data_IF_961664185668
#
_entry.id   IF_961664185668
#
_cell.length_a   1.000
_cell.length_b   1.000
_cell.length_c   1.000
_cell.angle_alpha   90.00
_cell.angle_beta   90.00
_cell.angle_gamma   90.00
#
_symmetry.space_group_name_H-M   'P 1'
#
loop_
_entity.id
_entity.type
_entity.pdbx_description
1 polymer ?
2 non-polymer ?
3 non-polymer ?
4 water ?
#
# COMPACT_ATOMS: atom_id res chain seq x y z
N UNK A 24 27.25 11.69 -9.30
CA UNK A 24 27.11 10.26 -9.47
C UNK A 24 26.80 9.53 -8.17
N UNK A 25 26.10 8.40 -8.28
CA UNK A 25 25.85 7.57 -7.11
C UNK A 25 27.15 6.94 -6.64
N UNK A 26 27.36 6.93 -5.33
CA UNK A 26 28.52 6.23 -4.77
C UNK A 26 28.37 4.73 -5.02
N UNK A 27 29.48 4.01 -4.81
CA UNK A 27 29.46 2.57 -5.03
C UNK A 27 28.48 1.87 -4.10
N UNK A 28 28.44 2.27 -2.84
CA UNK A 28 27.62 1.57 -1.87
C UNK A 28 26.16 1.98 -1.95
N UNK A 29 25.87 3.10 -2.63
CA UNK A 29 24.49 3.47 -2.94
C UNK A 29 23.94 2.63 -4.08
N UNK A 30 24.77 2.34 -5.09
CA UNK A 30 24.36 1.44 -6.17
C UNK A 30 24.02 0.07 -5.63
N UNK A 31 24.81 -0.43 -4.68
CA UNK A 31 24.49 -1.70 -4.04
C UNK A 31 23.21 -1.61 -3.23
N UNK A 32 22.95 -0.45 -2.63
CA UNK A 32 21.72 -0.27 -1.86
C UNK A 32 20.50 -0.36 -2.75
N UNK A 33 20.52 0.33 -3.90
CA UNK A 33 19.40 0.26 -4.83
C UNK A 33 19.25 -1.15 -5.38
N UNK A 34 20.38 -1.82 -5.66
CA UNK A 34 20.33 -3.14 -6.24
C UNK A 34 19.65 -4.13 -5.31
N UNK A 35 19.95 -4.07 -4.01
CA UNK A 35 19.33 -4.99 -3.08
C UNK A 35 17.84 -4.71 -2.93
N UNK A 36 17.45 -3.44 -2.93
CA UNK A 36 16.03 -3.09 -2.89
C UNK A 36 15.31 -3.57 -4.15
N UNK A 37 15.91 -3.30 -5.31
CA UNK A 37 15.33 -3.78 -6.57
C UNK A 37 15.28 -5.31 -6.59
N UNK A 38 16.30 -5.96 -6.03
CA UNK A 38 16.31 -7.42 -5.97
C UNK A 38 15.17 -7.93 -5.10
N UNK A 39 14.97 -7.33 -3.92
CA UNK A 39 13.88 -7.75 -3.04
C UNK A 39 12.53 -7.48 -3.69
N UNK A 40 12.40 -6.36 -4.41
CA UNK A 40 11.14 -6.07 -5.09
C UNK A 40 10.85 -7.09 -6.18
N UNK A 41 11.87 -7.45 -6.97
CA UNK A 41 11.70 -8.45 -8.02
C UNK A 41 11.30 -9.80 -7.44
N UNK A 42 11.83 -10.14 -6.26
CA UNK A 42 11.61 -11.47 -5.69
C UNK A 42 10.25 -11.60 -5.03
N UNK A 43 9.67 -10.49 -4.54
CA UNK A 43 8.52 -10.55 -3.66
C UNK A 43 7.29 -9.81 -4.16
N UNK A 44 7.35 -9.17 -5.32
CA UNK A 44 6.20 -8.43 -5.86
C UNK A 44 5.73 -9.16 -7.11
N UNK A 45 4.69 -9.98 -6.95
CA UNK A 45 4.05 -10.68 -8.07
C UNK A 45 3.17 -9.69 -8.80
N UNK A 46 3.74 -9.03 -9.82
CA UNK A 46 3.03 -7.97 -10.52
C UNK A 46 1.81 -8.46 -11.28
N UNK A 47 1.75 -9.76 -11.61
CA UNK A 47 0.60 -10.33 -12.28
C UNK A 47 -0.43 -10.88 -11.32
N UNK A 48 -0.15 -10.89 -10.02
CA UNK A 48 -1.05 -11.44 -9.00
C UNK A 48 -1.43 -12.88 -9.31
N UNK A 49 -0.50 -13.62 -9.93
CA UNK A 49 -0.81 -14.97 -10.40
C UNK A 49 -1.10 -15.92 -9.25
N UNK A 50 -0.53 -15.67 -8.08
CA UNK A 50 -0.73 -16.55 -6.93
C UNK A 50 -1.75 -16.00 -5.95
N UNK A 51 -2.51 -14.98 -6.34
CA UNK A 51 -3.66 -14.52 -5.56
C UNK A 51 -4.86 -15.35 -5.99
N UNK A 52 -5.26 -16.28 -5.12
CA UNK A 52 -6.27 -17.27 -5.49
C UNK A 52 -6.94 -17.76 -4.21
N UNK A 53 -8.05 -18.48 -4.38
CA UNK A 53 -8.88 -18.96 -3.27
C UNK A 53 -9.45 -17.82 -2.43
N UNK A 54 -9.62 -16.65 -3.04
CA UNK A 54 -10.17 -15.51 -2.34
C UNK A 54 -11.69 -15.56 -2.31
N UNK A 55 -12.26 -14.90 -1.31
CA UNK A 55 -13.71 -14.82 -1.21
C UNK A 55 -14.25 -13.77 -2.18
N UNK A 56 -15.53 -13.92 -2.53
CA UNK A 56 -16.22 -13.03 -3.44
C UNK A 56 -17.59 -12.73 -2.87
N UNK A 57 -18.17 -11.58 -3.24
CA UNK A 57 -19.53 -11.28 -2.77
C UNK A 57 -20.51 -12.37 -3.19
N UNK A 58 -21.43 -12.69 -2.29
CA UNK A 58 -22.42 -13.71 -2.58
C UNK A 58 -23.29 -13.35 -3.77
N UNK A 59 -23.95 -14.37 -4.32
CA UNK A 59 -24.81 -14.21 -5.48
C UNK A 59 -26.26 -14.06 -5.01
N UNK A 60 -27.01 -13.20 -5.71
CA UNK A 60 -28.39 -12.89 -5.37
C UNK A 60 -28.53 -12.48 -3.90
N UNK A 78 -25.26 3.38 16.87
CA UNK A 78 -26.13 4.09 15.94
C UNK A 78 -25.35 5.16 15.20
N UNK A 79 -24.79 6.11 15.97
CA UNK A 79 -23.85 7.06 15.38
C UNK A 79 -22.60 6.36 14.88
N UNK A 80 -22.26 5.21 15.46
CA UNK A 80 -21.18 4.39 14.94
C UNK A 80 -21.48 3.93 13.52
N UNK A 81 -22.73 3.51 13.27
CA UNK A 81 -23.10 3.07 11.93
C UNK A 81 -23.07 4.21 10.93
N UNK A 82 -23.55 5.40 11.34
CA UNK A 82 -23.50 6.56 10.45
C UNK A 82 -22.09 6.84 9.98
N UNK A 83 -21.10 6.62 10.85
CA UNK A 83 -19.71 6.88 10.50
C UNK A 83 -19.08 5.71 9.75
N UNK A 84 -19.45 4.48 10.10
CA UNK A 84 -19.01 3.34 9.29
C UNK A 84 -19.58 3.43 7.89
N UNK A 85 -20.78 4.02 7.76
CA UNK A 85 -21.37 4.21 6.44
C UNK A 85 -20.57 5.22 5.63
N UNK A 86 -20.19 6.34 6.25
CA UNK A 86 -19.39 7.34 5.54
C UNK A 86 -17.99 6.82 5.22
N UNK A 87 -17.48 5.88 6.02
CA UNK A 87 -16.12 5.38 5.81
C UNK A 87 -16.02 4.54 4.54
N UNK A 88 -17.11 3.90 4.13
CA UNK A 88 -17.08 2.95 3.02
C UNK A 88 -17.51 3.56 1.68
N UNK A 89 -18.36 4.58 1.69
CA UNK A 89 -18.97 5.03 0.45
C UNK A 89 -17.98 5.72 -0.48
N UNK A 90 -16.94 6.35 0.08
CA UNK A 90 -15.97 7.07 -0.73
C UNK A 90 -14.90 6.17 -1.33
N UNK A 91 -14.90 4.89 -0.99
CA UNK A 91 -13.90 3.93 -1.49
C UNK A 91 -14.58 2.81 -2.27
N UNK A 92 -15.65 3.15 -2.99
CA UNK A 92 -16.44 2.14 -3.69
C UNK A 92 -15.83 1.81 -5.05
N UNK A 93 -15.77 0.52 -5.36
CA UNK A 93 -15.21 0.04 -6.62
C UNK A 93 -16.05 -1.13 -7.12
N UNK A 94 -16.04 -1.31 -8.43
CA UNK A 94 -16.57 -2.52 -9.06
C UNK A 94 -15.42 -3.49 -9.32
N UNK A 95 -15.78 -4.75 -9.56
CA UNK A 95 -14.79 -5.82 -9.63
C UNK A 95 -14.99 -6.63 -10.90
N UNK A 96 -13.90 -6.88 -11.63
CA UNK A 96 -13.92 -7.65 -12.86
C UNK A 96 -12.93 -8.81 -12.74
N UNK A 97 -13.36 -10.00 -13.13
CA UNK A 97 -12.53 -11.21 -13.07
C UNK A 97 -12.42 -11.79 -14.47
N UNK A 98 -11.23 -11.71 -15.06
CA UNK A 98 -10.97 -12.30 -16.36
C UNK A 98 -10.46 -13.72 -16.19
N UNK A 99 -11.12 -14.67 -16.83
CA UNK A 99 -10.72 -16.06 -16.73
C UNK A 99 -9.68 -16.46 -17.76
N UNK A 100 -8.98 -17.55 -17.48
CA UNK A 100 -7.97 -18.05 -18.40
C UNK A 100 -8.59 -18.49 -19.73
N UNK A 101 -9.84 -18.94 -19.70
CA UNK A 101 -10.53 -19.35 -20.91
C UNK A 101 -10.99 -18.17 -21.76
N UNK A 102 -11.03 -16.97 -21.20
CA UNK A 102 -11.57 -15.81 -21.87
C UNK A 102 -12.88 -15.31 -21.30
N UNK A 103 -13.44 -15.99 -20.30
CA UNK A 103 -14.67 -15.55 -19.68
C UNK A 103 -14.40 -14.37 -18.75
N UNK A 104 -15.44 -13.57 -18.52
CA UNK A 104 -15.34 -12.36 -17.71
C UNK A 104 -16.51 -12.33 -16.74
N UNK A 105 -16.21 -12.28 -15.45
CA UNK A 105 -17.17 -11.97 -14.41
C UNK A 105 -17.02 -10.50 -14.02
N UNK A 106 -18.15 -9.81 -13.83
CA UNK A 106 -18.15 -8.42 -13.40
C UNK A 106 -19.11 -8.26 -12.24
N UNK A 107 -18.65 -7.60 -11.18
CA UNK A 107 -19.44 -7.34 -9.99
C UNK A 107 -19.66 -5.85 -9.83
N UNK A 108 -20.92 -5.43 -9.74
CA UNK A 108 -21.27 -4.06 -9.43
C UNK A 108 -21.79 -4.00 -8.00
N UNK A 109 -21.21 -3.19 -7.13
CA UNK A 109 -21.63 -3.17 -5.73
C UNK A 109 -22.99 -2.51 -5.57
N UNK A 110 -23.70 -2.81 -4.50
CA UNK A 110 -25.02 -2.19 -4.29
C UNK A 110 -24.91 -0.79 -3.72
N UNK A 111 -25.96 -0.01 -3.93
CA UNK A 111 -26.06 1.28 -3.29
C UNK A 111 -26.37 1.12 -1.80
N UNK A 112 -26.05 2.15 -1.02
CA UNK A 112 -26.33 2.11 0.41
C UNK A 112 -27.83 2.28 0.62
N UNK A 113 -28.45 1.28 1.26
CA UNK A 113 -29.87 1.33 1.59
C UNK A 113 -30.12 1.22 3.09
N UNK A 114 -29.08 1.35 3.91
CA UNK A 114 -29.24 1.28 5.35
C UNK A 114 -29.18 -0.13 5.89
N UNK A 115 -28.30 -0.95 5.34
CA UNK A 115 -28.18 -2.33 5.77
C UNK A 115 -26.78 -2.90 5.66
N UNK A 116 -26.65 -4.20 5.89
CA UNK A 116 -25.34 -4.85 5.87
C UNK A 116 -24.73 -4.95 4.48
N UNK A 117 -25.46 -4.54 3.44
CA UNK A 117 -24.99 -4.72 2.07
C UNK A 117 -23.74 -3.92 1.77
N UNK A 118 -23.43 -2.88 2.55
CA UNK A 118 -22.19 -2.13 2.36
C UNK A 118 -20.96 -2.94 2.73
N UNK A 119 -21.14 -4.09 3.35
CA UNK A 119 -20.04 -4.97 3.75
C UNK A 119 -19.85 -6.14 2.79
N UNK A 120 -20.45 -6.08 1.59
CA UNK A 120 -20.43 -7.23 0.70
C UNK A 120 -19.03 -7.51 0.15
N UNK A 121 -18.20 -6.47 0.01
CA UNK A 121 -16.87 -6.62 -0.55
C UNK A 121 -15.78 -6.72 0.51
N UNK A 122 -16.14 -6.66 1.79
CA UNK A 122 -15.13 -6.69 2.83
C UNK A 122 -14.36 -8.02 2.90
N UNK A 123 -15.00 -9.19 2.81
CA UNK A 123 -14.20 -10.43 2.82
C UNK A 123 -13.20 -10.51 1.68
N UNK A 124 -13.58 -10.05 0.48
CA UNK A 124 -12.65 -10.08 -0.65
C UNK A 124 -11.50 -9.11 -0.43
N UNK A 125 -11.80 -7.87 -0.02
CA UNK A 125 -10.76 -6.88 0.21
C UNK A 125 -9.80 -7.31 1.31
N UNK A 126 -10.32 -7.98 2.34
CA UNK A 126 -9.44 -8.54 3.36
C UNK A 126 -8.52 -9.60 2.78
N UNK A 127 -9.00 -10.38 1.82
CA UNK A 127 -8.17 -11.40 1.20
C UNK A 127 -7.10 -10.77 0.32
N UNK A 128 -7.44 -9.72 -0.43
CA UNK A 128 -6.46 -9.02 -1.23
C UNK A 128 -5.44 -8.30 -0.35
N UNK A 129 -5.91 -7.63 0.70
CA UNK A 129 -5.00 -6.95 1.61
C UNK A 129 -4.04 -7.93 2.27
N UNK A 130 -4.55 -9.10 2.68
CA UNK A 130 -3.70 -10.11 3.30
C UNK A 130 -2.64 -10.61 2.32
N UNK A 131 -3.03 -10.88 1.08
CA UNK A 131 -2.07 -11.32 0.07
C UNK A 131 -1.00 -10.24 -0.15
N UNK A 132 -1.41 -8.97 -0.16
CA UNK A 132 -0.44 -7.89 -0.35
C UNK A 132 0.45 -7.74 0.88
N UNK A 133 -0.12 -7.86 2.08
CA UNK A 133 0.67 -7.80 3.30
C UNK A 133 1.75 -8.88 3.30
N UNK A 134 1.42 -10.09 2.82
CA UNK A 134 2.39 -11.18 2.79
C UNK A 134 3.57 -10.83 1.88
N UNK A 135 3.30 -10.23 0.73
CA UNK A 135 4.38 -9.82 -0.14
C UNK A 135 5.25 -8.74 0.47
N UNK A 136 4.62 -7.80 1.19
CA UNK A 136 5.37 -6.74 1.86
C UNK A 136 6.25 -7.32 2.96
N UNK A 137 5.73 -8.28 3.72
CA UNK A 137 6.52 -8.91 4.77
C UNK A 137 7.70 -9.66 4.18
N UNK A 138 7.48 -10.38 3.08
CA UNK A 138 8.58 -11.06 2.39
C UNK A 138 9.58 -10.06 1.82
N UNK A 139 9.09 -8.91 1.35
CA UNK A 139 9.99 -7.88 0.84
C UNK A 139 10.95 -7.40 1.93
N UNK A 140 10.45 -7.18 3.14
CA UNK A 140 11.29 -6.69 4.22
C UNK A 140 12.30 -7.75 4.67
N UNK A 141 11.89 -9.02 4.72
CA UNK A 141 12.77 -10.07 5.22
C UNK A 141 13.96 -10.33 4.30
N UNK A 142 13.89 -9.94 3.03
CA UNK A 142 15.02 -10.12 2.12
C UNK A 142 16.07 -9.02 2.34
N UNK A 143 15.64 -7.81 2.72
CA UNK A 143 16.56 -6.69 2.83
C UNK A 143 17.50 -6.91 4.00
N UNK A 144 18.80 -6.81 3.74
CA UNK A 144 19.81 -7.03 4.77
C UNK A 144 19.70 -6.00 5.89
N UNK A 145 19.44 -4.73 5.53
CA UNK A 145 19.28 -3.70 6.54
C UNK A 145 18.11 -3.98 7.47
N UNK A 146 17.17 -4.83 7.07
CA UNK A 146 16.01 -5.17 7.88
C UNK A 146 16.25 -6.42 8.73
N UNK A 147 16.91 -7.43 8.17
CA UNK A 147 17.19 -8.64 8.94
C UNK A 147 18.09 -8.34 10.13
N UNK A 148 19.02 -7.41 9.97
CA UNK A 148 20.01 -7.13 11.02
C UNK A 148 19.43 -6.33 12.17
N UNK A 149 18.20 -5.83 12.06
CA UNK A 149 17.53 -5.24 13.21
C UNK A 149 16.99 -6.34 14.11
N UNK A 150 16.83 -6.06 15.41
CA UNK A 150 16.21 -7.04 16.30
C UNK A 150 14.79 -7.37 15.86
N UNK A 151 14.41 -8.64 16.07
CA UNK A 151 13.16 -9.14 15.50
C UNK A 151 11.96 -8.34 16.01
N UNK A 152 11.98 -7.96 17.28
CA UNK A 152 10.86 -7.18 17.82
C UNK A 152 10.90 -5.72 17.40
N UNK A 153 11.96 -5.26 16.75
CA UNK A 153 11.90 -4.02 15.99
C UNK A 153 11.39 -4.25 14.57
N UNK A 154 11.69 -5.42 13.99
CA UNK A 154 11.14 -5.76 12.69
C UNK A 154 9.62 -5.81 12.73
N UNK A 155 9.05 -6.37 13.80
CA UNK A 155 7.61 -6.45 13.93
C UNK A 155 7.01 -5.06 14.08
N UNK A 156 7.66 -4.20 14.86
CA UNK A 156 7.15 -2.85 15.07
C UNK A 156 7.17 -2.04 13.77
N UNK A 157 8.25 -2.18 12.98
CA UNK A 157 8.32 -1.44 11.73
C UNK A 157 7.31 -1.96 10.72
N UNK A 158 7.12 -3.28 10.66
CA UNK A 158 6.14 -3.84 9.73
C UNK A 158 4.72 -3.47 10.13
N UNK A 159 4.43 -3.51 11.44
CA UNK A 159 3.10 -3.10 11.91
C UNK A 159 2.80 -1.66 11.52
N UNK A 160 3.82 -0.79 11.54
CA UNK A 160 3.58 0.60 11.29
C UNK A 160 3.54 0.99 9.83
N UNK A 161 4.20 0.22 8.96
CA UNK A 161 4.38 0.62 7.57
C UNK A 161 3.81 -0.35 6.55
N UNK A 162 3.25 -1.48 6.97
CA UNK A 162 2.76 -2.47 6.01
C UNK A 162 1.70 -1.88 5.09
N UNK A 163 0.79 -1.09 5.64
CA UNK A 163 -0.25 -0.47 4.81
C UNK A 163 0.36 0.49 3.79
N UNK A 164 1.37 1.26 4.20
CA UNK A 164 1.96 2.24 3.30
C UNK A 164 2.69 1.58 2.15
N UNK A 165 3.49 0.54 2.42
CA UNK A 165 4.16 -0.18 1.34
C UNK A 165 3.16 -0.84 0.42
N UNK A 166 2.04 -1.32 0.98
CA UNK A 166 0.99 -1.91 0.14
C UNK A 166 0.41 -0.87 -0.81
N UNK A 167 0.15 0.35 -0.31
CA UNK A 167 -0.39 1.40 -1.16
C UNK A 167 0.61 1.81 -2.24
N UNK A 168 1.90 1.79 -1.92
CA UNK A 168 2.91 2.16 -2.91
C UNK A 168 2.98 1.12 -4.03
N UNK A 169 2.87 -0.16 -3.68
CA UNK A 169 2.84 -1.20 -4.71
C UNK A 169 1.57 -1.11 -5.55
N UNK A 170 0.44 -0.79 -4.91
CA UNK A 170 -0.81 -0.66 -5.65
C UNK A 170 -0.77 0.51 -6.62
N UNK A 171 -0.01 1.55 -6.31
CA UNK A 171 0.07 2.69 -7.22
C UNK A 171 0.71 2.30 -8.55
N UNK A 172 1.64 1.35 -8.54
CA UNK A 172 2.32 0.95 -9.77
C UNK A 172 1.39 0.21 -10.72
N UNK A 173 0.29 -0.34 -10.24
CA UNK A 173 -0.71 -0.98 -11.09
C UNK A 173 -1.96 -0.13 -11.24
N UNK A 174 -1.93 1.11 -10.73
CA UNK A 174 -3.07 2.01 -10.87
C UNK A 174 -3.08 2.64 -12.25
N UNK A 175 -4.25 2.66 -12.88
CA UNK A 175 -4.44 3.30 -14.18
C UNK A 175 -5.22 4.59 -13.93
N UNK A 176 -4.52 5.72 -13.93
CA UNK A 176 -5.16 7.00 -13.63
C UNK A 176 -6.10 7.45 -14.75
N UNK A 177 -5.91 6.96 -15.98
CA UNK A 177 -6.79 7.35 -17.08
C UNK A 177 -8.15 6.69 -16.96
N UNK A 178 -8.22 5.51 -16.36
CA UNK A 178 -9.48 4.80 -16.17
C UNK A 178 -9.88 4.66 -14.71
N UNK A 179 -9.02 5.08 -13.78
CA UNK A 179 -9.33 4.92 -12.36
C UNK A 179 -9.50 3.48 -11.94
N UNK A 180 -8.63 2.59 -12.43
CA UNK A 180 -8.72 1.16 -12.17
C UNK A 180 -7.37 0.64 -11.70
N UNK A 181 -7.39 -0.17 -10.64
CA UNK A 181 -6.21 -0.89 -10.20
C UNK A 181 -6.19 -2.22 -10.95
N UNK A 182 -5.24 -2.38 -11.86
CA UNK A 182 -5.19 -3.54 -12.75
C UNK A 182 -4.29 -4.59 -12.10
N UNK A 183 -4.90 -5.54 -11.39
CA UNK A 183 -4.16 -6.54 -10.64
C UNK A 183 -4.21 -7.88 -11.38
N UNK A 184 -3.47 -7.93 -12.49
CA UNK A 184 -3.45 -9.13 -13.31
C UNK A 184 -4.80 -9.45 -13.90
N UNK A 185 -5.39 -10.55 -13.44
CA UNK A 185 -6.71 -10.96 -13.91
C UNK A 185 -7.85 -10.30 -13.15
N UNK A 186 -7.53 -9.51 -12.13
CA UNK A 186 -8.52 -8.76 -11.37
C UNK A 186 -8.38 -7.28 -11.68
N UNK A 187 -9.52 -6.58 -11.73
CA UNK A 187 -9.52 -5.14 -11.96
C UNK A 187 -10.51 -4.51 -10.99
N UNK A 188 -10.07 -3.46 -10.30
CA UNK A 188 -10.89 -2.73 -9.34
C UNK A 188 -11.08 -1.32 -9.87
N UNK A 189 -12.25 -1.06 -10.45
CA UNK A 189 -12.55 0.20 -11.11
C UNK A 189 -13.37 1.09 -10.18
N UNK A 190 -12.92 2.33 -10.02
CA UNK A 190 -13.64 3.30 -9.20
C UNK A 190 -15.00 3.61 -9.84
N UNK A 191 -16.06 3.45 -9.05
CA UNK A 191 -17.43 3.67 -9.53
C UNK A 191 -17.62 5.04 -10.16
N UNK A 198 -14.99 14.07 -10.49
CA UNK A 198 -13.77 14.35 -9.73
C UNK A 198 -14.09 14.86 -8.32
N UNK A 199 -15.27 14.50 -7.83
CA UNK A 199 -15.54 14.61 -6.40
C UNK A 199 -14.90 13.48 -5.62
N UNK A 200 -14.41 12.45 -6.30
CA UNK A 200 -13.71 11.36 -5.62
C UNK A 200 -12.33 11.78 -5.16
N UNK A 201 -11.72 12.75 -5.85
CA UNK A 201 -10.40 13.25 -5.45
C UNK A 201 -10.42 13.92 -4.08
N UNK A 202 -11.60 14.20 -3.54
CA UNK A 202 -11.70 14.69 -2.17
C UNK A 202 -11.24 13.64 -1.16
N UNK A 203 -11.40 12.37 -1.48
CA UNK A 203 -10.95 11.27 -0.64
C UNK A 203 -9.44 11.20 -0.66
N UNK A 204 -8.75 11.44 0.46
CA UNK A 204 -7.28 11.52 0.44
C UNK A 204 -6.58 10.31 -0.17
N UNK A 205 -7.13 9.10 0.01
CA UNK A 205 -6.50 7.92 -0.57
C UNK A 205 -6.50 7.98 -2.09
N UNK A 206 -7.62 8.41 -2.68
CA UNK A 206 -7.70 8.47 -4.14
C UNK A 206 -6.88 9.63 -4.69
N UNK A 207 -6.89 10.77 -3.99
CA UNK A 207 -6.04 11.88 -4.39
C UNK A 207 -4.57 11.51 -4.31
N UNK A 208 -4.20 10.68 -3.34
CA UNK A 208 -2.81 10.23 -3.23
C UNK A 208 -2.40 9.44 -4.47
N UNK A 209 -3.24 8.48 -4.88
CA UNK A 209 -2.87 7.62 -6.00
C UNK A 209 -2.81 8.41 -7.30
N UNK A 210 -3.70 9.38 -7.48
CA UNK A 210 -3.66 10.21 -8.68
C UNK A 210 -2.43 11.11 -8.69
N UNK A 211 -2.11 11.74 -7.55
CA UNK A 211 -0.99 12.66 -7.50
C UNK A 211 0.34 11.93 -7.61
N UNK A 212 0.47 10.78 -6.94
CA UNK A 212 1.72 10.03 -7.01
C UNK A 212 1.97 9.47 -8.39
N UNK A 213 0.94 8.93 -9.03
CA UNK A 213 1.09 8.40 -10.38
C UNK A 213 1.54 9.44 -11.40
N UNK A 214 1.30 10.71 -11.13
CA UNK A 214 1.58 11.72 -12.12
C UNK A 214 3.03 12.18 -12.11
N UNK A 215 3.75 11.98 -11.00
CA UNK A 215 5.19 12.20 -10.99
C UNK A 215 5.93 11.24 -11.92
N UNK A 216 5.28 10.16 -12.34
CA UNK A 216 5.84 9.19 -13.29
C UNK A 216 7.20 8.67 -12.81
N UNK A 217 7.17 8.05 -11.63
CA UNK A 217 8.39 7.60 -10.99
C UNK A 217 8.91 6.32 -11.62
N UNK A 218 10.22 6.11 -11.50
CA UNK A 218 10.85 4.88 -11.93
C UNK A 218 10.61 3.78 -10.88
N UNK A 219 10.90 2.54 -11.28
CA UNK A 219 10.82 1.43 -10.33
C UNK A 219 11.78 1.64 -9.17
N UNK A 220 12.95 2.22 -9.43
CA UNK A 220 13.92 2.46 -8.38
C UNK A 220 13.40 3.49 -7.37
N UNK A 221 12.67 4.49 -7.85
CA UNK A 221 12.13 5.50 -6.95
C UNK A 221 11.01 4.94 -6.08
N UNK A 222 10.18 4.06 -6.65
CA UNK A 222 9.12 3.42 -5.88
C UNK A 222 9.69 2.58 -4.75
N UNK A 223 10.72 1.77 -5.06
CA UNK A 223 11.26 0.87 -4.05
C UNK A 223 12.02 1.65 -2.98
N UNK A 224 12.58 2.81 -3.33
CA UNK A 224 13.20 3.65 -2.31
C UNK A 224 12.17 4.31 -1.42
N UNK A 225 11.00 4.67 -1.99
CA UNK A 225 9.90 5.15 -1.17
C UNK A 225 9.46 4.08 -0.17
N UNK A 226 9.39 2.82 -0.63
CA UNK A 226 9.05 1.72 0.26
C UNK A 226 10.05 1.59 1.40
N UNK A 227 11.34 1.79 1.09
CA UNK A 227 12.37 1.66 2.11
C UNK A 227 12.30 2.79 3.13
N UNK A 228 12.07 4.02 2.66
CA UNK A 228 11.98 5.16 3.58
C UNK A 228 10.77 5.01 4.49
N UNK A 229 9.65 4.54 3.93
CA UNK A 229 8.46 4.31 4.76
C UNK A 229 8.67 3.17 5.74
N UNK A 230 9.31 2.08 5.29
CA UNK A 230 9.50 0.93 6.17
C UNK A 230 10.41 1.28 7.34
N UNK A 231 11.48 2.05 7.08
CA UNK A 231 12.44 2.39 8.12
C UNK A 231 12.12 3.72 8.79
N UNK A 232 10.85 3.97 9.11
CA UNK A 232 10.48 5.16 9.86
C UNK A 232 10.81 4.95 11.33
N UNK A 233 11.68 5.77 11.91
CA UNK A 233 12.14 5.51 13.29
C UNK A 233 11.06 5.69 14.33
N UNK A 234 10.01 6.44 14.02
CA UNK A 234 9.04 6.89 15.01
C UNK A 234 7.70 6.18 14.88
N UNK A 235 7.74 4.83 14.80
CA UNK A 235 6.57 3.98 14.89
C UNK A 235 6.46 3.40 16.30
N UNK A 236 5.23 3.11 16.76
CA UNK A 236 5.07 2.57 18.12
C UNK A 236 5.89 1.31 18.35
N UNK A 237 6.68 1.33 19.43
CA UNK A 237 7.41 0.16 19.87
C UNK A 237 8.82 0.01 19.34
N UNK A 238 9.30 0.96 18.55
CA UNK A 238 10.65 0.86 18.00
C UNK A 238 11.66 1.21 19.09
N UNK A 239 12.63 0.31 19.29
CA UNK A 239 13.66 0.48 20.30
C UNK A 239 14.94 1.10 19.74
N UNK A 240 15.47 0.54 18.65
CA UNK A 240 16.69 1.05 18.03
C UNK A 240 16.36 2.22 17.10
N UNK A 241 15.79 3.26 17.69
CA UNK A 241 15.40 4.44 16.91
C UNK A 241 16.62 5.12 16.30
N UNK A 242 17.79 5.01 16.93
CA UNK A 242 19.01 5.59 16.38
C UNK A 242 19.45 4.86 15.13
N UNK A 243 19.44 3.52 15.17
CA UNK A 243 19.87 2.74 14.02
C UNK A 243 18.89 2.92 12.86
N UNK A 244 17.59 2.90 13.16
CA UNK A 244 16.59 3.05 12.11
C UNK A 244 16.63 4.44 11.50
N UNK A 245 17.00 5.46 12.30
CA UNK A 245 17.00 6.82 11.80
C UNK A 245 18.08 7.03 10.74
N UNK A 246 19.31 6.63 11.04
CA UNK A 246 20.38 6.79 10.06
C UNK A 246 20.22 5.84 8.88
N UNK A 247 19.54 4.71 9.07
CA UNK A 247 19.20 3.85 7.94
C UNK A 247 18.23 4.55 7.00
N UNK A 248 17.17 5.16 7.57
CA UNK A 248 16.24 5.92 6.75
C UNK A 248 16.92 7.08 6.06
N UNK A 249 17.84 7.75 6.76
CA UNK A 249 18.53 8.90 6.17
C UNK A 249 19.35 8.49 4.96
N UNK A 250 20.00 7.33 5.02
CA UNK A 250 20.77 6.84 3.87
C UNK A 250 19.86 6.55 2.69
N UNK A 251 18.68 5.97 2.96
CA UNK A 251 17.75 5.70 1.88
C UNK A 251 17.26 6.99 1.23
N UNK A 252 17.03 8.04 2.03
CA UNK A 252 16.62 9.31 1.48
C UNK A 252 17.74 9.98 0.71
N UNK A 253 18.97 9.89 1.22
CA UNK A 253 20.12 10.46 0.51
C UNK A 253 20.31 9.74 -0.83
N UNK A 254 20.14 8.41 -0.83
CA UNK A 254 20.26 7.67 -2.08
C UNK A 254 19.19 8.08 -3.08
N UNK A 255 17.94 8.24 -2.61
CA UNK A 255 16.88 8.71 -3.49
C UNK A 255 17.18 10.11 -4.02
N UNK A 256 17.62 11.00 -3.13
CA UNK A 256 17.99 12.36 -3.54
C UNK A 256 19.08 12.33 -4.60
N UNK A 257 20.11 11.50 -4.40
CA UNK A 257 21.20 11.42 -5.37
C UNK A 257 20.75 10.75 -6.66
N UNK A 258 19.86 9.75 -6.57
CA UNK A 258 19.37 9.09 -7.78
C UNK A 258 18.66 10.09 -8.69
N UNK A 259 17.78 10.91 -8.12
CA UNK A 259 17.04 11.89 -8.92
C UNK A 259 17.99 12.91 -9.53
N UNK A 260 18.99 13.36 -8.76
CA UNK A 260 19.91 14.37 -9.26
C UNK A 260 20.77 13.84 -10.40
N UNK A 261 21.04 12.54 -10.42
CA UNK A 261 21.91 11.96 -11.45
C UNK A 261 21.15 11.50 -12.68
N UNK A 262 19.87 11.16 -12.55
CA UNK A 262 19.12 10.58 -13.65
C UNK A 262 17.91 11.39 -14.09
N UNK A 263 17.68 12.57 -13.52
CA UNK A 263 16.52 13.39 -13.87
C UNK A 263 16.91 14.86 -13.97
N UNK A 264 17.42 15.27 -15.14
CA UNK A 264 17.84 16.67 -15.32
C UNK A 264 16.75 17.62 -15.79
N UNK A 265 15.56 17.11 -16.13
CA UNK A 265 14.57 17.93 -16.82
C UNK A 265 13.92 18.93 -15.86
N UNK A 266 13.57 20.12 -16.35
CA UNK A 266 12.88 21.10 -15.51
C UNK A 266 11.63 20.58 -14.82
N UNK A 267 10.93 19.62 -15.44
CA UNK A 267 9.72 19.08 -14.84
C UNK A 267 10.00 18.32 -13.55
N UNK A 268 11.24 17.87 -13.34
CA UNK A 268 11.60 17.09 -12.17
C UNK A 268 12.36 17.92 -11.14
N UNK A 269 12.34 19.24 -11.26
CA UNK A 269 12.85 20.09 -10.19
C UNK A 269 12.00 19.88 -8.94
N UNK A 270 12.67 19.80 -7.79
CA UNK A 270 12.04 19.56 -6.49
C UNK A 270 11.30 18.23 -6.42
N UNK A 271 11.64 17.27 -7.29
CA UNK A 271 10.95 15.99 -7.27
C UNK A 271 11.21 15.25 -5.97
N UNK A 272 12.45 15.28 -5.47
CA UNK A 272 12.73 14.63 -4.19
C UNK A 272 11.88 15.20 -3.08
N UNK A 273 11.75 16.53 -3.02
CA UNK A 273 10.90 17.15 -2.02
C UNK A 273 9.43 16.82 -2.23
N UNK A 274 9.01 16.67 -3.48
CA UNK A 274 7.64 16.25 -3.76
C UNK A 274 7.40 14.83 -3.26
N UNK A 275 8.36 13.93 -3.48
CA UNK A 275 8.22 12.56 -3.01
C UNK A 275 8.18 12.50 -1.49
N UNK A 276 9.06 13.25 -0.84
CA UNK A 276 9.08 13.27 0.63
C UNK A 276 7.75 13.76 1.19
N UNK A 277 7.17 14.78 0.56
CA UNK A 277 5.85 15.26 1.00
C UNK A 277 4.78 14.21 0.77
N UNK A 278 4.89 13.43 -0.31
CA UNK A 278 3.93 12.35 -0.54
C UNK A 278 4.03 11.28 0.55
N UNK A 279 5.25 11.02 1.03
CA UNK A 279 5.42 10.02 2.08
C UNK A 279 4.82 10.50 3.40
N UNK A 280 4.90 11.80 3.67
CA UNK A 280 4.24 12.35 4.86
C UNK A 280 2.73 12.23 4.73
N UNK A 281 2.19 12.51 3.54
CA UNK A 281 0.75 12.35 3.32
C UNK A 281 0.33 10.90 3.45
N UNK A 282 1.16 9.97 2.96
CA UNK A 282 0.84 8.55 3.08
C UNK A 282 0.80 8.11 4.53
N UNK A 283 1.71 8.65 5.35
CA UNK A 283 1.67 8.35 6.78
C UNK A 283 0.37 8.83 7.41
N UNK A 284 -0.11 10.01 6.98
CA UNK A 284 -1.39 10.51 7.48
C UNK A 284 -2.54 9.64 7.01
N UNK A 285 -2.52 9.22 5.74
CA UNK A 285 -3.55 8.33 5.23
C UNK A 285 -3.52 7.00 5.95
N UNK A 286 -2.33 6.53 6.32
CA UNK A 286 -2.21 5.29 7.08
C UNK A 286 -2.89 5.42 8.44
N UNK A 287 -2.75 6.59 9.08
CA UNK A 287 -3.33 6.77 10.40
C UNK A 287 -4.86 6.83 10.34
N UNK A 288 -5.42 7.57 9.38
CA UNK A 288 -6.86 7.66 9.27
C UNK A 288 -7.48 6.35 8.78
N UNK A 289 -6.75 5.60 7.96
CA UNK A 289 -7.27 4.32 7.48
C UNK A 289 -7.30 3.28 8.59
N UNK A 290 -6.32 3.31 9.49
CA UNK A 290 -6.34 2.42 10.64
C UNK A 290 -7.57 2.67 11.51
N UNK A 291 -7.95 3.95 11.66
CA UNK A 291 -9.15 4.27 12.43
C UNK A 291 -10.42 3.78 11.73
N UNK A 292 -10.46 3.88 10.40
CA UNK A 292 -11.61 3.37 9.66
C UNK A 292 -11.75 1.86 9.84
N UNK A 293 -10.65 1.13 9.68
CA UNK A 293 -10.69 -0.33 9.80
C UNK A 293 -11.15 -0.77 11.19
N UNK A 294 -10.65 -0.10 12.24
CA UNK A 294 -11.02 -0.49 13.59
C UNK A 294 -12.48 -0.17 13.89
N UNK A 295 -13.03 0.88 13.27
CA UNK A 295 -14.46 1.17 13.44
C UNK A 295 -15.31 0.11 12.75
N UNK A 296 -14.94 -0.26 11.52
CA UNK A 296 -15.67 -1.30 10.81
C UNK A 296 -15.54 -2.65 11.52
N UNK A 297 -14.33 -2.95 12.01
CA UNK A 297 -14.11 -4.18 12.76
C UNK A 297 -14.96 -4.23 14.02
N UNK A 298 -15.34 -3.06 14.56
CA UNK A 298 -16.11 -3.03 15.80
C UNK A 298 -17.53 -3.59 15.58
N UNK A 299 -18.19 -3.15 14.51
CA UNK A 299 -19.55 -3.60 14.22
C UNK A 299 -19.62 -4.81 13.30
N UNK A 300 -18.62 -5.01 12.45
CA UNK A 300 -18.67 -6.07 11.43
C UNK A 300 -17.28 -6.63 11.27
N UNK A 301 -16.96 -7.69 12.01
CA UNK A 301 -15.62 -8.28 11.93
C UNK A 301 -15.33 -8.80 10.53
N UNK A 302 -14.11 -8.57 10.06
CA UNK A 302 -13.71 -8.98 8.72
C UNK A 302 -12.21 -9.18 8.61
N UNK A 303 -11.46 -8.71 9.62
CA UNK A 303 -10.01 -8.77 9.56
C UNK A 303 -9.52 -10.22 9.64
N UNK A 304 -8.64 -10.59 8.72
CA UNK A 304 -8.01 -11.89 8.74
C UNK A 304 -7.05 -12.00 9.92
N UNK A 305 -6.64 -13.21 10.29
CA UNK A 305 -5.63 -13.33 11.37
C UNK A 305 -4.37 -12.52 11.14
N UNK A 306 -3.88 -12.45 9.90
CA UNK A 306 -2.70 -11.63 9.63
C UNK A 306 -3.00 -10.15 9.83
N UNK A 307 -4.17 -9.69 9.41
CA UNK A 307 -4.55 -8.31 9.65
C UNK A 307 -4.70 -8.04 11.14
N UNK A 308 -5.26 -8.99 11.88
CA UNK A 308 -5.38 -8.82 13.33
C UNK A 308 -4.02 -8.66 13.98
N UNK A 309 -3.03 -9.45 13.54
CA UNK A 309 -1.69 -9.36 14.10
C UNK A 309 -1.07 -8.00 13.79
N UNK A 310 -1.22 -7.52 12.55
CA UNK A 310 -0.61 -6.24 12.18
C UNK A 310 -1.28 -5.06 12.86
N UNK A 311 -2.57 -5.19 13.20
CA UNK A 311 -3.32 -4.10 13.82
C UNK A 311 -3.47 -4.27 15.33
N UNK A 312 -2.78 -5.25 15.91
CA UNK A 312 -2.75 -5.39 17.35
C UNK A 312 -3.95 -6.05 17.99
N UNK A 313 -4.85 -6.64 17.20
CA UNK A 313 -6.02 -7.32 17.74
C UNK A 313 -5.59 -8.68 18.30
N UNK A 314 -5.92 -8.92 19.57
CA UNK A 314 -5.46 -10.12 20.26
C UNK A 314 -6.42 -11.30 20.13
N UNK A 315 -7.68 -11.05 19.80
CA UNK A 315 -8.66 -12.12 19.78
C UNK A 315 -9.32 -12.40 21.11
N UNK A 316 -9.19 -11.50 22.08
CA UNK A 316 -9.79 -11.68 23.40
C UNK A 316 -10.87 -10.65 23.65
X LIG B 1 -8.32 -1.15 -1.27
X LIG B 1 -7.89 -2.47 -0.60
X LIG B 1 -6.65 -3.08 -1.24
X LIG B 1 -6.92 -3.39 -2.70
X LIG B 1 -7.34 -2.18 -3.54
X LIG B 1 -8.50 -1.43 -2.79
X LIG B 1 -9.04 -0.20 -3.52
X LIG B 1 -10.42 0.14 -2.97
X LIG B 1 -10.45 0.38 -1.46
X LIG B 1 -11.84 0.30 -1.08
X LIG B 1 -7.24 -0.10 -0.95
X LIG B 1 -11.35 -2.84 3.49
X LIG B 1 -9.73 -0.78 -0.72
X LIG B 1 -9.80 -0.62 0.81
X LIG B 1 -10.65 -1.68 1.49
X LIG B 1 -10.62 -1.69 3.02
X LIG B 1 -11.29 -0.45 3.59
X LIG B 1 -9.20 -1.79 3.52
X LIG B 1 -8.58 -2.87 3.90
X LIG B 1 -9.99 1.79 -1.13
X LIG B 1 -7.88 -2.70 -4.89
X LIG B 1 -6.11 -1.32 -3.84
X LIG C 1 6.76 1.43 -12.33
X LIG C 1 7.61 2.47 -12.69
X LIG C 1 5.87 1.12 -13.55
X LIG C 1 5.38 -0.17 -13.53
X LIG C 1 4.75 2.17 -13.49
X LIG C 1 5.33 3.40 -13.80
#
# INVERSE_FOLDING_TARGET
MKKGHHHHHHGSERTGTQPLGVQGLTEEQRMMIRELMDAQMKTFDTTFSHFKNFRLPGVLSSGCELPESLQAPSREEAAKWSQVRKDLCSLKVSLQLRGEDGSVWNYKPPADSGGKEIFSLLPHMADMSTYMFKGIISFAKVISYFRDLPIEDQISLLKGAAFELCQLRFNTVFNAETGTWECGRLSYCLEDTAGGFQQLLLEPMLKFHYMLKKLQLHEEEYVLMQAISLFSPDRPGVLQHRVVDQLQEQFAITLKSYIECNRPQPAHRFLFLKIMAMLTELRSINAQHTQRLLRIQDIHPFATPLMQELFGITGSLVPR
UK6 C1 C2 C3 C4 C5 C6 C7 C8 C9 O1 C O C10 C11 C12 C13 C14 C15 C16 C17 C18 C19
GOL C1 O1 C2 O2 C3 O3
#
